data_IF_218598163385
#
_entry.id   IF_218598163385
#
_cell.length_a   1.000
_cell.length_b   1.000
_cell.length_c   1.000
_cell.angle_alpha   90.00
_cell.angle_beta   90.00
_cell.angle_gamma   90.00
#
_symmetry.space_group_name_H-M   'P 1'
#
loop_
_entity.id
_entity.type
_entity.pdbx_description
1 polymer ?
#
# COMPACT_ATOMS: atom_id res chain seq x y z
N UNK A 1 -46.55 21.27 -2.84
CA UNK A 1 -46.41 20.70 -1.63
C UNK A 1 -45.06 20.52 -1.36
N UNK A 2 -44.52 20.59 -0.82
CA UNK A 2 -42.63 20.62 -1.13
C UNK A 2 -41.92 19.75 0.06
N UNK A 3 -40.63 19.30 -0.79
CA UNK A 3 -39.59 19.16 -0.69
C UNK A 3 -39.06 17.59 0.36
N UNK A 4 -37.50 17.50 0.18
CA UNK A 4 -37.00 16.52 0.43
C UNK A 4 -36.04 16.24 1.79
N UNK A 5 -35.65 15.18 2.38
CA UNK A 5 -34.40 15.03 3.15
C UNK A 5 -34.98 13.39 3.87
N UNK A 6 -33.67 12.38 3.64
CA UNK A 6 -33.01 12.36 4.49
C UNK A 6 -31.48 11.51 4.05
N UNK A 7 -30.57 11.84 3.16
CA UNK A 7 -29.43 10.79 3.14
C UNK A 7 -28.61 10.01 4.10
N UNK A 8 -29.07 9.10 4.39
CA UNK A 8 -28.26 8.31 5.81
C UNK A 8 -27.22 8.28 5.24
N UNK A 9 -25.92 8.91 5.53
CA UNK A 9 -24.58 8.61 5.45
C UNK A 9 -24.67 7.64 6.51
N UNK A 10 -24.55 6.40 6.08
CA UNK A 10 -23.67 5.39 6.32
C UNK A 10 -22.37 5.43 7.36
N UNK A 11 -21.88 6.18 8.02
CA UNK A 11 -20.73 6.33 8.76
C UNK A 11 -20.19 5.10 9.16
N UNK A 12 -19.63 4.25 8.62
CA UNK A 12 -18.64 3.21 8.78
C UNK A 12 -17.39 3.73 8.88
N UNK A 13 -17.40 4.43 10.18
CA UNK A 13 -16.27 4.69 11.15
C UNK A 13 -16.33 3.61 12.06
N UNK A 14 -16.28 2.37 12.47
CA UNK A 14 -16.11 1.02 12.96
C UNK A 14 -15.25 0.22 13.18
N UNK A 15 -14.51 0.62 14.29
CA UNK A 15 -13.33 -0.53 14.80
C UNK A 15 -12.12 -0.42 14.01
N UNK A 16 -11.39 0.73 14.16
CA UNK A 16 -9.99 0.89 13.43
C UNK A 16 -8.95 0.51 14.79
N UNK A 17 -9.78 0.11 15.85
CA UNK A 17 -8.34 0.06 17.22
C UNK A 17 -8.39 -2.05 17.37
N UNK A 18 -9.50 -2.71 17.22
CA UNK A 18 -9.31 -3.94 17.64
C UNK A 18 -8.45 -5.32 16.63
N UNK A 19 -8.13 -4.39 15.62
CA UNK A 19 -7.80 -5.34 14.28
C UNK A 19 -6.06 -6.04 14.33
N UNK A 20 -5.60 -5.21 15.53
CA UNK A 20 -4.48 -4.99 15.87
C UNK A 20 -3.46 -6.37 16.70
N UNK A 21 -5.10 -7.15 17.40
CA UNK A 21 -4.80 -7.83 18.55
C UNK A 21 -3.87 -9.25 18.27
N UNK A 22 -4.42 -9.87 17.01
CA UNK A 22 -4.13 -11.12 16.85
C UNK A 22 -2.65 -11.08 15.55
N UNK A 23 -1.66 -10.28 15.26
CA UNK A 23 -0.35 -10.02 14.72
C UNK A 23 0.51 -10.09 16.19
N UNK A 24 1.35 -10.78 15.59
CA UNK A 24 2.92 -10.93 16.72
C UNK A 24 3.45 -9.29 16.98
N UNK A 25 3.77 -9.11 18.33
CA UNK A 25 4.00 -7.61 18.42
C UNK A 25 4.85 -6.99 17.71
N UNK A 26 5.93 -7.93 16.62
CA UNK A 26 6.49 -6.89 16.00
C UNK A 26 6.19 -6.50 14.96
N UNK A 27 4.85 -7.10 14.80
CA UNK A 27 4.32 -6.45 13.02
C UNK A 27 3.08 -5.45 13.69
N UNK A 28 2.76 -5.42 15.26
CA UNK A 28 2.48 -4.08 15.59
C UNK A 28 2.92 -2.70 15.39
N UNK A 29 4.38 -2.53 15.87
CA UNK A 29 5.30 -1.94 16.20
C UNK A 29 5.31 -1.30 14.67
N UNK A 30 5.73 -2.22 13.01
CA UNK A 30 6.09 -1.92 12.55
C UNK A 30 4.88 -1.30 11.82
N UNK A 31 3.42 -1.96 11.88
CA UNK A 31 2.70 -1.03 11.44
C UNK A 31 1.78 0.16 11.95
N UNK A 32 2.47 0.97 13.03
CA UNK A 32 2.17 1.73 14.09
C UNK A 32 3.15 2.92 13.08
N UNK A 33 4.56 2.69 13.06
CA UNK A 33 5.65 2.92 12.36
C UNK A 33 5.09 3.90 10.96
N UNK A 34 5.08 2.65 10.21
CA UNK A 34 4.39 2.71 9.02
C UNK A 34 3.60 3.76 8.84
N UNK A 35 2.18 3.58 9.27
CA UNK A 35 1.17 4.94 9.35
C UNK A 35 1.61 6.37 9.34
N UNK A 36 2.33 6.39 10.95
CA UNK A 36 2.95 7.75 10.83
C UNK A 36 3.73 8.21 9.92
N UNK A 37 4.66 7.50 8.98
CA UNK A 37 5.78 7.90 8.37
C UNK A 37 4.84 8.18 6.92
N UNK A 38 4.73 6.87 6.69
CA UNK A 38 3.67 6.74 4.85
C UNK A 38 2.26 7.85 4.61
N UNK A 39 2.00 8.70 5.57
CA UNK A 39 0.54 9.07 5.79
C UNK A 39 -0.59 8.17 5.60
N UNK A 40 -0.34 6.65 5.30
CA UNK A 40 -1.50 6.10 4.52
C UNK A 40 -1.54 4.60 5.60
N UNK A 41 -3.19 4.78 5.51
CA UNK A 41 -3.20 3.63 6.77
C UNK A 41 -3.81 2.19 5.93
N UNK A 42 -3.21 0.92 6.37
CA UNK A 42 -3.61 -0.45 5.98
C UNK A 42 -4.76 -1.00 6.72
N UNK A 43 -5.69 -1.29 5.48
CA UNK A 43 -6.99 -1.97 5.42
C UNK A 43 -6.75 -3.46 5.98
N UNK A 44 -7.63 -4.22 6.69
CA UNK A 44 -7.66 -5.44 7.08
C UNK A 44 -6.86 -6.64 5.92
N UNK A 45 -8.00 -6.63 5.04
CA UNK A 45 -7.80 -6.67 3.70
C UNK A 45 -6.30 -6.98 2.81
N UNK A 46 -5.75 -5.58 3.12
CA UNK A 46 -4.15 -5.32 2.71
C UNK A 46 -3.07 -5.86 3.53
N UNK A 47 -3.74 -5.91 4.86
CA UNK A 47 -2.82 -6.66 5.73
C UNK A 47 -2.47 -7.86 5.84
N UNK A 48 -3.77 -8.85 5.56
CA UNK A 48 -3.85 -10.76 5.33
C UNK A 48 -2.95 -10.44 3.87
N UNK A 49 -3.46 -9.85 2.41
CA UNK A 49 -2.86 -9.85 1.70
C UNK A 49 -1.43 -9.72 1.72
N UNK A 50 -0.57 -9.03 2.31
CA UNK A 50 0.73 -8.89 2.26
C UNK A 50 1.54 -9.76 3.07
N UNK A 51 0.59 -10.46 3.96
CA UNK A 51 1.19 -11.50 4.94
C UNK A 51 1.12 -12.82 4.14
N UNK A 52 0.37 -12.91 3.12
CA UNK A 52 0.24 -14.22 2.31
C UNK A 52 0.58 -13.92 1.22
N UNK A 53 1.42 -12.98 0.57
CA UNK A 53 2.46 -13.11 -0.25
C UNK A 53 3.89 -12.79 0.39
N UNK A 54 3.91 -12.37 1.75
CA UNK A 54 6.12 -12.23 1.86
C UNK A 54 5.82 -10.96 1.48
N UNK A 55 4.97 -10.11 1.82
CA UNK A 55 5.14 -9.14 1.05
C UNK A 55 5.52 -7.71 2.63
N UNK A 56 6.78 -7.62 2.60
CA UNK A 56 7.55 -6.75 4.21
C UNK A 56 7.04 -5.56 3.94
N UNK A 57 6.56 -5.06 5.18
CA UNK A 57 6.13 -3.39 5.61
C UNK A 57 7.24 -2.39 4.60
N UNK A 58 8.38 -2.68 4.51
CA UNK A 58 9.85 -1.82 3.96
C UNK A 58 9.07 -1.60 2.43
N UNK A 59 8.80 -2.60 1.61
CA UNK A 59 8.61 -2.56 0.37
C UNK A 59 7.39 -2.00 0.10
N UNK A 60 6.32 -2.17 1.07
CA UNK A 60 5.42 -0.95 1.18
C UNK A 60 5.49 0.42 1.11
N UNK A 61 6.40 0.62 2.64
CA UNK A 61 6.98 1.84 2.91
C UNK A 61 7.39 2.68 1.67
N UNK A 62 8.21 1.53 0.85
CA UNK A 62 9.21 2.44 -0.59
C UNK A 62 8.17 2.99 -1.49
N UNK A 63 7.03 1.58 -1.41
CA UNK A 63 5.51 2.10 -2.58
C UNK A 63 5.48 3.21 -2.13
N UNK A 64 4.90 3.51 -1.43
CA UNK A 64 4.35 5.07 -0.41
C UNK A 64 5.11 6.53 -0.50
N UNK A 65 6.32 6.18 -0.53
CA UNK A 65 7.19 7.05 -1.03
C UNK A 65 7.87 7.40 -2.43
N UNK A 66 8.39 6.43 -2.83
CA UNK A 66 9.19 5.94 -4.38
C UNK A 66 8.39 5.60 -5.33
N UNK A 67 7.09 5.10 -5.42
CA UNK A 67 6.18 4.81 -6.19
C UNK A 67 5.79 5.26 -6.96
N UNK A 68 5.48 5.03 -8.37
CA UNK A 68 5.07 5.79 -9.57
C UNK A 68 3.32 5.59 -9.12
N UNK A 69 2.62 6.57 -9.41
CA UNK A 69 0.93 6.67 -9.17
C UNK A 69 0.35 6.45 -10.53
N UNK A 70 -0.55 5.79 -10.11
CA UNK A 70 -1.78 5.71 -11.76
C UNK A 70 -3.23 5.84 -11.17
N UNK A 71 -3.87 6.56 -11.77
CA UNK A 71 -4.82 7.16 -11.14
C UNK A 71 -5.52 6.42 -12.08
N UNK A 72 -7.06 5.44 -11.29
CA UNK A 72 -7.78 4.78 -12.41
C UNK A 72 -9.68 5.57 -12.20
N UNK A 73 -9.99 5.62 -13.42
CA UNK A 73 -11.10 6.14 -13.70
C UNK A 73 -12.78 5.57 -12.26
N UNK A 74 -12.25 4.99 -11.60
CA UNK A 74 -12.95 4.40 -9.82
C UNK A 74 -12.37 5.89 -9.26
N UNK A 75 -11.46 6.26 -9.32
CA UNK A 75 -10.43 7.32 -8.06
C UNK A 75 -9.83 6.27 -7.07
N UNK A 76 -9.51 5.08 -7.66
CA UNK A 76 -8.65 4.56 -6.80
C UNK A 76 -7.04 4.94 -7.75
N UNK A 77 -6.12 4.56 -6.96
CA UNK A 77 -4.77 5.08 -7.39
C UNK A 77 -3.97 3.74 -7.01
N UNK A 78 -3.37 3.45 -7.93
CA UNK A 78 -2.16 1.96 -7.86
C UNK A 78 -1.25 2.12 -8.27
N UNK A 79 0.10 2.22 -6.74
CA UNK A 79 1.35 2.75 -7.23
C UNK A 79 2.46 1.01 -7.16
N UNK A 80 3.20 1.70 -7.87
CA UNK A 80 4.15 0.44 -8.26
C UNK A 80 5.35 1.04 -8.46
N UNK A 81 6.49 -0.13 -8.53
CA UNK A 81 7.94 0.42 -9.62
C UNK A 81 7.91 0.71 -10.26
N UNK A 82 8.49 1.79 -11.52
CA UNK A 82 8.89 1.93 -12.54
C UNK A 82 9.95 2.15 -12.91
N UNK A 83 10.58 2.46 -13.62
CA UNK A 83 12.21 2.82 -14.07
C UNK A 83 12.72 4.06 -13.19
N UNK A 84 12.00 5.20 -13.48
CA UNK A 84 12.37 6.15 -12.45
C UNK A 84 12.27 6.35 -10.98
N UNK A 85 11.13 5.85 -10.02
CA UNK A 85 11.28 5.11 -8.89
C UNK A 85 12.05 3.78 -8.36
N UNK A 86 12.48 3.05 -9.17
CA UNK A 86 13.47 2.43 -9.33
C UNK A 86 14.96 2.75 -8.52
N UNK A 87 15.09 4.01 -9.82
CA UNK A 87 16.42 4.88 -9.78
C UNK A 87 16.55 5.81 -8.36
N UNK A 88 15.68 6.55 -8.03
CA UNK A 88 15.06 7.46 -6.97
C UNK A 88 15.57 6.34 -5.77
N UNK A 89 14.82 5.18 -5.60
CA UNK A 89 15.15 4.28 -4.56
C UNK A 89 16.46 3.78 -4.56
N UNK A 90 16.99 3.72 -5.31
CA UNK A 90 18.64 3.52 -5.71
C UNK A 90 19.02 4.24 -5.28
N UNK A 91 19.15 5.64 -5.78
CA UNK A 91 20.14 6.82 -5.24
C UNK A 91 20.35 6.65 -2.99
N UNK A 92 19.11 6.32 -2.59
CA UNK A 92 19.04 7.06 -1.51
C UNK A 92 19.35 5.74 -0.53
N UNK A 93 18.88 4.19 -0.90
CA UNK A 93 19.07 2.76 -0.44
C UNK A 93 20.43 2.07 -0.77
N UNK A 94 21.15 2.82 -2.06
CA UNK A 94 22.29 2.02 -2.59
C UNK A 94 21.77 0.67 -3.56
N UNK A 95 22.30 0.65 -5.14
CA UNK A 95 22.27 -0.32 -5.42
C UNK A 95 22.38 -2.02 -5.43
N UNK A 96 23.36 -1.90 -4.35
CA UNK A 96 23.44 -3.47 -3.67
C UNK A 96 21.74 -3.88 -3.32
N UNK A 97 21.74 -3.19 -2.49
CA UNK A 97 19.59 -3.32 -1.54
C UNK A 97 18.76 -3.60 -2.80
N UNK A 98 19.05 -2.34 -3.43
CA UNK A 98 17.82 -3.07 -4.78
C UNK A 98 18.43 -4.08 -5.62
N UNK A 99 19.21 -4.66 -5.76
CA UNK A 99 19.95 -6.02 -6.41
C UNK A 99 19.45 -7.17 -5.48
N UNK A 100 19.38 -7.13 -4.25
CA UNK A 100 19.28 -8.28 -3.07
C UNK A 100 17.45 -8.52 -2.58
N UNK A 101 16.63 -7.33 -3.39
CA UNK A 101 15.15 -7.24 -2.85
C UNK A 101 14.33 -7.08 -4.53
N UNK A 102 15.56 -7.57 -5.87
CA UNK A 102 14.62 -7.55 -6.53
C UNK A 102 13.31 -8.11 -6.73
N UNK A 103 13.11 -9.45 -6.24
CA UNK A 103 12.13 -9.71 -6.50
C UNK A 103 10.41 -9.23 -5.78
N UNK A 104 11.21 -8.44 -4.76
CA UNK A 104 9.70 -8.34 -3.69
C UNK A 104 9.70 -6.66 -4.68
N UNK A 105 10.33 -6.22 -5.47
CA UNK A 105 10.39 -4.86 -5.94
C UNK A 105 9.36 -4.79 -7.24
N UNK A 106 8.78 -6.07 -7.51
CA UNK A 106 8.03 -6.16 -8.26
C UNK A 106 6.16 -6.07 -8.05
N UNK A 107 6.37 -5.51 -6.26
CA UNK A 107 5.30 -5.20 -5.93
C UNK A 107 4.15 -3.78 -6.47
N UNK A 108 3.28 -4.03 -5.77
CA UNK A 108 1.78 -3.11 -6.04
C UNK A 108 0.83 -3.03 -4.93
N UNK A 109 0.37 -1.38 -4.67
CA UNK A 109 -0.61 -1.39 -3.89
C UNK A 109 -1.57 -0.57 -4.56
N UNK A 110 -2.72 -0.47 -3.71
CA UNK A 110 -3.57 -0.19 -4.45
C UNK A 110 -4.31 1.03 -3.08
N UNK A 111 -4.75 2.26 -3.48
CA UNK A 111 -5.10 3.51 -2.61
C UNK A 111 -6.28 3.56 -2.94
N UNK A 112 -6.94 3.82 -2.06
CA UNK A 112 -8.36 5.22 -2.15
C UNK A 112 -7.98 5.93 -1.28
N UNK A 113 -8.30 7.21 -1.33
CA UNK A 113 -8.31 7.94 0.10
C UNK A 113 -6.51 7.81 0.45
N UNK A 114 -6.69 8.10 2.04
CA UNK A 114 -5.38 7.62 3.12
C UNK A 114 -5.73 6.71 3.40
N UNK A 115 -6.27 5.32 2.55
CA UNK A 115 -6.14 3.99 2.98
C UNK A 115 -5.55 3.20 1.64
N UNK A 116 -4.86 1.77 2.35
CA UNK A 116 -4.26 1.04 1.42
C UNK A 116 -5.39 -0.06 1.53
N UNK A 117 -5.72 -0.41 0.11
CA UNK A 117 -7.13 -1.67 -0.44
C UNK A 117 -6.21 -2.73 -0.22
N UNK A 118 -5.45 -2.86 -0.93
CA UNK A 118 -4.33 -4.11 -1.61
C UNK A 118 -2.85 -3.83 -1.86
N UNK A 119 -2.36 -4.97 -1.44
CA UNK A 119 -1.05 -5.16 -1.56
C UNK A 119 -0.87 -6.18 -2.73
N UNK A 120 0.00 -6.69 -3.67
CA UNK A 120 0.55 -7.58 -4.42
C UNK A 120 1.17 -7.75 -5.17
N UNK A 121 2.39 -8.63 -5.67
CA UNK A 121 2.72 -8.98 -6.67
C UNK A 121 2.34 -8.73 -7.84
N UNK A 122 3.20 -8.28 -8.75
CA UNK A 122 3.23 -7.84 -10.62
C UNK A 122 3.63 -9.12 -11.59
N UNK A 123 2.42 -10.21 -11.80
CA UNK A 123 3.42 -11.30 -12.69
C UNK A 123 3.56 -11.30 -13.65
N UNK A 124 3.48 -10.37 -14.30
CA UNK A 124 4.12 -9.89 -15.68
C UNK A 124 5.31 -8.72 -15.67
N UNK A 125 5.80 -9.59 -16.55
CA UNK A 125 6.93 -9.07 -16.86
C UNK A 125 6.38 -8.28 -17.82
N UNK A 126 6.24 -7.20 -17.89
CA UNK A 126 6.15 -6.14 -19.49
C UNK A 126 6.84 -6.28 -20.73
N UNK A 127 6.94 -7.35 -21.49
CA UNK A 127 7.42 -7.95 -22.59
C UNK A 127 7.78 -6.58 -23.49
N UNK A 128 8.68 -5.68 -23.48
CA UNK A 128 8.80 -4.46 -24.16
C UNK A 128 9.16 -5.70 -25.61
N UNK A 129 8.58 -5.72 -26.70
CA UNK A 129 9.11 -5.91 -27.93
C UNK A 129 8.97 -4.89 -29.17
#
# INVERSE_FOLDING_TARGET
>A
MAQPAERRKRNRAGNDADTYRTLSGVNMISMNIFSKTSGFRMTRHAMQRAQQRGIPPLIIHWLCQYGSRKRNRNGSIVCYFDRKSLRLLSSDVGKIVIRRLSELLNAYLVITGDSILTVGHRYRRMRNH
#
